data_IF_983300713138
#
_entry.id   IF_983300713138
#
_cell.length_a   1.000
_cell.length_b   1.000
_cell.length_c   1.000
_cell.angle_alpha   90.00
_cell.angle_beta   90.00
_cell.angle_gamma   90.00
#
_symmetry.space_group_name_H-M   'P 1'
#
loop_
_entity.id
_entity.type
_entity.pdbx_description
1 polymer ?
#
# COMPACT_ATOMS: atom_id res chain seq x y z
N UNK A 1 -3.36 0.94 -31.19
CA UNK A 1 -2.60 0.39 -29.88
C UNK A 1 -3.32 0.65 -28.35
N UNK A 2 -3.53 -0.41 -27.93
CA UNK A 2 -4.46 -0.36 -26.55
C UNK A 2 -3.67 -0.96 -25.04
N UNK A 3 -2.54 -0.33 -25.35
CA UNK A 3 -1.63 -0.42 -24.21
C UNK A 3 -1.44 0.86 -23.20
N UNK A 4 -1.85 0.18 -21.77
CA UNK A 4 -1.76 1.12 -20.83
C UNK A 4 -0.21 1.62 -20.17
N UNK A 5 -0.24 2.72 -19.90
CA UNK A 5 1.13 3.45 -19.58
C UNK A 5 0.47 3.24 -17.87
N UNK A 6 1.12 2.60 -16.99
CA UNK A 6 1.06 2.34 -15.48
C UNK A 6 2.35 3.14 -14.63
N UNK A 7 1.71 4.27 -13.69
CA UNK A 7 2.54 5.21 -12.99
C UNK A 7 2.94 4.26 -12.05
N UNK A 8 4.00 3.93 -11.09
CA UNK A 8 3.37 3.65 -9.99
C UNK A 8 4.16 4.40 -9.07
N UNK A 9 4.34 4.32 -7.74
CA UNK A 9 5.05 4.74 -6.68
C UNK A 9 5.25 4.04 -5.12
N UNK A 10 6.19 4.22 -5.05
CA UNK A 10 6.93 3.48 -3.73
C UNK A 10 7.36 4.65 -2.46
N UNK A 11 7.14 4.08 -1.30
CA UNK A 11 7.44 5.23 -0.37
C UNK A 11 6.91 6.82 0.16
N UNK A 12 5.49 6.77 -0.01
CA UNK A 12 4.95 7.57 0.23
C UNK A 12 4.72 7.83 1.92
N UNK A 13 4.72 7.04 2.54
CA UNK A 13 4.80 6.56 4.05
C UNK A 13 6.20 7.42 4.36
N UNK A 14 7.56 7.06 3.81
CA UNK A 14 8.58 7.72 3.69
C UNK A 14 8.75 8.94 3.85
N UNK A 15 8.26 9.33 2.70
CA UNK A 15 8.14 10.37 1.79
C UNK A 15 7.64 11.63 3.16
N UNK A 16 6.43 11.01 3.47
CA UNK A 16 5.70 12.39 4.60
C UNK A 16 6.25 12.25 5.81
N UNK A 17 7.03 11.30 5.84
CA UNK A 17 8.15 11.76 7.27
C UNK A 17 9.20 12.53 7.41
N UNK A 18 9.50 12.46 5.87
CA UNK A 18 10.70 13.56 5.74
C UNK A 18 10.05 14.87 5.06
N UNK A 19 9.35 15.16 5.24
CA UNK A 19 8.58 16.62 4.56
C UNK A 19 7.68 16.96 6.28
N UNK A 20 7.10 15.89 6.68
CA UNK A 20 6.35 16.35 7.69
C UNK A 20 6.09 15.99 9.04
N UNK A 21 7.30 14.68 9.13
CA UNK A 21 7.80 13.91 10.22
C UNK A 21 6.76 12.57 10.62
N UNK A 22 6.37 13.10 9.95
CA UNK A 22 4.98 11.48 10.44
C UNK A 22 4.70 11.00 9.13
N UNK A 23 4.21 9.82 9.13
CA UNK A 23 3.55 8.97 8.33
C UNK A 23 1.84 9.57 8.08
N UNK A 24 1.10 9.17 7.00
CA UNK A 24 -0.28 9.21 6.80
C UNK A 24 -1.20 8.11 7.93
N UNK A 25 -1.02 7.06 8.28
CA UNK A 25 -1.17 6.79 9.32
C UNK A 25 -1.81 6.81 11.04
N UNK A 26 -0.43 7.86 11.24
CA UNK A 26 -0.30 8.76 12.18
C UNK A 26 -1.21 9.91 12.33
N UNK A 27 -0.59 10.70 11.46
CA UNK A 27 -1.03 12.13 11.45
C UNK A 27 -2.24 13.00 10.49
N UNK A 28 -3.32 13.11 10.90
CA UNK A 28 -4.00 13.72 9.78
C UNK A 28 -3.34 14.99 8.75
N UNK A 29 -2.88 15.67 8.77
CA UNK A 29 -1.91 16.78 7.95
C UNK A 29 -1.07 15.79 6.98
N UNK A 30 -0.51 14.94 7.63
CA UNK A 30 0.46 13.60 7.03
C UNK A 30 -0.72 12.72 6.01
N UNK A 31 -1.76 12.40 5.95
CA UNK A 31 -2.92 11.90 4.93
C UNK A 31 -3.21 12.94 4.60
N UNK A 32 -3.34 14.47 4.83
CA UNK A 32 -3.75 15.12 3.82
C UNK A 32 -3.02 15.28 2.30
N UNK A 33 -1.63 15.46 3.02
CA UNK A 33 -0.63 15.60 1.99
C UNK A 33 -0.31 14.63 1.36
N UNK A 34 -0.33 13.14 1.79
CA UNK A 34 -0.14 12.21 1.15
C UNK A 34 -1.57 12.28 -0.14
N UNK A 35 -2.67 12.50 -0.05
CA UNK A 35 -3.83 12.73 -0.80
C UNK A 35 -3.60 13.95 -2.02
N UNK A 36 -2.99 14.64 -0.90
CA UNK A 36 -2.90 15.99 -2.29
C UNK A 36 -2.15 15.34 -3.29
N UNK A 37 -0.86 14.82 -3.07
CA UNK A 37 0.09 14.08 -3.51
C UNK A 37 -0.26 13.07 -4.72
N UNK A 38 -0.93 12.22 -4.39
CA UNK A 38 -1.24 11.14 -5.34
C UNK A 38 -2.49 12.10 -6.27
N UNK A 39 -3.51 12.93 -5.60
CA UNK A 39 -4.00 13.62 -6.53
C UNK A 39 -3.53 14.23 -7.48
N UNK A 40 -2.50 14.83 -7.57
CA UNK A 40 -1.21 15.40 -8.76
C UNK A 40 -1.33 14.80 -9.55
N UNK A 41 -0.46 13.54 -9.04
CA UNK A 41 -0.25 12.46 -10.19
C UNK A 41 -1.32 12.14 -10.74
N UNK A 42 -2.51 12.04 -10.58
CA UNK A 42 -4.26 11.68 -11.07
C UNK A 42 -3.94 12.69 -11.83
N UNK A 43 -4.09 13.67 -11.83
CA UNK A 43 -4.34 15.09 -12.47
C UNK A 43 -3.52 14.95 -13.69
N UNK A 44 -2.45 14.79 -13.53
CA UNK A 44 -1.01 15.12 -13.88
C UNK A 44 -1.38 13.41 -15.60
N UNK A 45 -1.57 12.25 -14.61
CA UNK A 45 -1.48 11.64 -15.88
C UNK A 45 -2.85 11.62 -16.66
N UNK A 46 -3.98 12.15 -16.18
CA UNK A 46 -5.17 12.62 -17.41
C UNK A 46 -5.04 13.57 -18.25
N UNK A 47 -4.13 14.68 -17.81
CA UNK A 47 -3.91 15.84 -18.72
C UNK A 47 -2.57 14.97 -19.94
N UNK A 48 -1.93 13.83 -19.55
CA UNK A 48 -1.41 13.43 -20.12
C UNK A 48 -1.84 12.40 -21.12
N UNK A 49 -3.11 11.77 -21.06
CA UNK A 49 -3.88 10.92 -21.51
C UNK A 49 -4.67 11.95 -22.85
N UNK A 50 -5.03 13.21 -22.19
CA UNK A 50 -5.60 14.17 -23.30
C UNK A 50 -4.65 14.38 -24.50
N UNK A 51 -3.51 15.32 -23.78
CA UNK A 51 -2.60 15.32 -24.80
C UNK A 51 -1.55 14.46 -25.89
N UNK A 52 -1.32 13.23 -25.09
CA UNK A 52 -0.74 12.27 -25.96
C UNK A 52 -2.10 11.46 -26.62
N UNK A 53 -3.01 11.13 -26.21
CA UNK A 53 -4.16 10.41 -26.91
C UNK A 53 -3.93 8.94 -26.57
N UNK A 54 -2.88 8.63 -25.25
CA UNK A 54 -2.88 7.40 -25.13
C UNK A 54 -3.45 7.07 -23.45
N UNK A 55 -3.54 5.56 -22.70
CA UNK A 55 -3.71 5.27 -21.74
C UNK A 55 -2.96 5.43 -20.56
N UNK A 56 -3.31 6.46 -19.78
CA UNK A 56 -2.05 6.42 -18.63
C UNK A 56 -2.79 6.23 -17.32
N UNK A 57 -2.27 5.40 -16.21
CA UNK A 57 -2.87 5.64 -14.89
C UNK A 57 -1.83 5.75 -14.05
N UNK A 58 -2.32 5.71 -12.90
CA UNK A 58 -1.63 5.60 -11.40
C UNK A 58 -2.14 4.47 -11.17
N UNK A 59 -0.87 4.04 -10.28
CA UNK A 59 -0.76 2.51 -10.14
C UNK A 59 -0.55 2.39 -8.79
N UNK A 60 -1.16 1.80 -7.58
CA UNK A 60 -0.60 1.93 -6.30
C UNK A 60 0.55 -0.14 -6.41
N UNK A 61 1.99 0.51 -6.19
CA UNK A 61 2.61 -0.58 -7.22
C UNK A 61 2.77 -1.71 -6.08
N UNK A 62 2.83 -2.99 -6.13
CA UNK A 62 2.90 -4.07 -5.17
C UNK A 62 4.81 -4.46 -5.73
N UNK A 63 5.52 -3.21 -5.21
CA UNK A 63 6.93 -3.12 -5.68
C UNK A 63 7.81 -4.40 -4.77
N UNK A 64 7.74 -5.55 -4.58
CA UNK A 64 8.24 -6.82 -3.81
C UNK A 64 9.73 -5.97 -3.95
N UNK A 65 10.55 -6.51 -4.56
CA UNK A 65 12.15 -6.45 -4.96
C UNK A 65 12.31 -4.79 -5.01
N UNK A 66 12.09 -4.24 -5.47
CA UNK A 66 12.24 -2.92 -6.48
C UNK A 66 12.29 -2.14 -4.75
N UNK A 67 11.41 -1.27 -3.81
CA UNK A 67 11.08 -1.32 -3.15
C UNK A 67 12.32 -1.07 -1.74
N UNK A 68 12.97 -2.59 -1.69
CA UNK A 68 13.90 -2.98 -0.99
C UNK A 68 15.71 -2.39 -1.91
N UNK A 69 15.64 -2.46 -3.03
CA UNK A 69 16.50 -1.66 -3.80
C UNK A 69 16.58 -0.26 -3.96
N UNK A 70 15.91 0.93 -3.64
CA UNK A 70 15.61 1.83 -3.55
C UNK A 70 16.00 2.19 -2.07
N UNK A 71 15.30 1.46 -1.28
CA UNK A 71 16.36 1.71 0.42
C UNK A 71 17.29 1.62 -0.09
N UNK A 72 18.48 0.43 -0.14
CA UNK A 72 19.71 0.24 -0.19
C UNK A 72 20.61 1.74 -0.61
N UNK A 73 19.83 1.83 -2.20
CA UNK A 73 20.44 2.85 -3.18
C UNK A 73 20.67 4.48 -2.27
N UNK A 74 19.39 4.90 -1.38
CA UNK A 74 19.25 5.99 -0.97
C UNK A 74 20.43 5.61 0.66
N UNK A 75 19.90 4.75 1.34
CA UNK A 75 20.79 4.22 2.72
C UNK A 75 22.61 4.83 1.73
N UNK A 76 22.93 4.17 0.98
CA UNK A 76 23.99 4.64 0.38
C UNK A 76 24.58 5.98 -0.11
N UNK A 77 23.58 6.69 -0.73
CA UNK A 77 23.58 8.02 -1.52
C UNK A 77 23.35 9.48 -0.33
N UNK A 78 22.67 8.94 1.24
CA UNK A 78 22.62 9.57 1.64
C UNK A 78 22.39 9.22 3.74
N UNK A 79 22.92 8.17 3.77
CA UNK A 79 23.04 7.32 4.68
C UNK A 79 21.86 6.89 5.39
N UNK A 80 22.21 6.85 6.91
CA UNK A 80 20.80 6.00 7.58
C UNK A 80 19.92 7.08 8.54
N UNK A 81 19.03 7.00 7.70
CA UNK A 81 18.09 7.99 8.12
C UNK A 81 16.57 7.44 9.21
N UNK A 82 16.54 7.97 10.03
CA UNK A 82 15.32 7.11 11.46
C UNK A 82 14.20 7.40 10.57
N UNK A 83 13.40 6.23 10.05
CA UNK A 83 12.09 6.66 9.59
C UNK A 83 12.12 6.33 8.44
N UNK A 84 13.21 6.66 7.76
CA UNK A 84 13.08 6.67 6.19
C UNK A 84 14.23 5.84 5.01
N UNK A 85 15.40 6.03 5.72
CA UNK A 85 16.26 4.75 4.98
C UNK A 85 16.49 3.79 6.20
N UNK A 86 16.16 3.69 7.64
CA UNK A 86 16.95 2.89 8.54
C UNK A 86 16.39 1.28 8.39
N UNK A 87 14.84 1.14 7.53
CA UNK A 87 14.77 -0.50 7.33
C UNK A 87 15.16 -1.01 6.04
N UNK A 88 14.59 -2.17 5.57
CA UNK A 88 15.29 -2.99 4.54
C UNK A 88 14.50 -2.88 3.34
N UNK A 89 13.28 -2.20 3.33
CA UNK A 89 12.42 -1.60 2.29
C UNK A 89 11.67 -0.29 2.60
N UNK A 90 11.31 0.20 1.84
CA UNK A 90 10.58 1.65 1.78
C UNK A 90 8.78 0.89 1.34
N UNK A 91 7.35 1.61 2.42
CA UNK A 91 6.48 1.06 2.56
C UNK A 91 5.85 1.19 1.15
N UNK A 92 5.09 -0.03 0.23
CA UNK A 92 4.68 -0.36 -1.11
C UNK A 92 3.27 1.15 -1.14
N UNK A 93 3.61 1.59 -2.32
CA UNK A 93 2.10 2.60 -2.73
C UNK A 93 1.83 3.45 -1.44
N UNK A 94 0.50 3.71 -0.85
CA UNK A 94 -0.21 3.90 -0.12
C UNK A 94 -0.25 3.50 1.18
N UNK A 95 0.18 2.10 1.25
CA UNK A 95 -0.04 1.48 2.58
C UNK A 95 0.48 1.35 3.73
N UNK A 96 -0.23 2.01 4.92
CA UNK A 96 0.35 2.51 6.32
C UNK A 96 1.41 0.75 6.18
N UNK A 97 2.48 1.63 7.14
CA UNK A 97 3.42 0.88 7.03
C UNK A 97 3.18 -0.21 8.02
N UNK A 98 3.79 -1.69 7.65
CA UNK A 98 3.26 -3.04 8.81
C UNK A 98 4.14 -2.68 10.04
N UNK A 99 5.11 -1.82 10.30
CA UNK A 99 5.18 -2.11 11.62
C UNK A 99 4.38 -0.92 12.72
N UNK A 100 3.89 -0.37 11.81
CA UNK A 100 2.81 0.35 12.66
C UNK A 100 1.38 -0.23 12.79
N UNK A 101 1.29 -0.42 14.61
CA UNK A 101 0.12 -0.86 14.78
C UNK A 101 -1.43 -0.10 14.92
N UNK A 102 -1.83 -0.60 14.00
CA UNK A 102 -3.49 0.11 14.16
C UNK A 102 -4.40 -1.13 13.71
N UNK A 103 -5.62 -0.88 14.20
CA UNK A 103 -6.82 -2.10 13.34
C UNK A 103 -6.91 -2.04 12.67
N UNK A 104 -7.37 -3.18 11.66
CA UNK A 104 -7.53 -3.23 10.07
C UNK A 104 -9.20 -2.02 9.90
N UNK A 105 -9.89 -1.92 10.63
CA UNK A 105 -10.78 -0.30 10.51
C UNK A 105 -10.17 0.79 10.50
N UNK A 106 -9.20 1.35 11.22
CA UNK A 106 -8.13 2.28 11.14
C UNK A 106 -7.10 2.30 9.73
N UNK A 107 -6.95 0.80 8.88
CA UNK A 107 -5.68 1.04 8.27
C UNK A 107 -7.28 0.87 6.65
N UNK A 108 -8.10 0.60 6.95
CA UNK A 108 -8.88 0.35 6.01
C UNK A 108 -9.48 2.08 5.83
N UNK A 109 -9.52 3.00 6.78
CA UNK A 109 -10.05 4.50 6.92
C UNK A 109 -8.81 5.09 6.37
N UNK A 110 -7.68 4.76 6.19
CA UNK A 110 -6.59 5.75 6.05
C UNK A 110 -6.07 5.10 4.52
N UNK A 111 -6.39 4.01 4.13
CA UNK A 111 -5.56 3.67 3.05
C UNK A 111 -6.73 4.16 1.97
N UNK A 112 -8.15 3.30 2.01
CA UNK A 112 -9.68 3.27 1.03
C UNK A 112 -9.65 4.78 0.00
N UNK A 113 -9.10 5.76 0.38
CA UNK A 113 -9.40 6.99 -0.05
C UNK A 113 -8.18 7.13 -1.36
N UNK A 114 -7.37 6.66 -1.13
CA UNK A 114 -6.46 6.66 -2.30
C UNK A 114 -7.00 5.39 -3.46
N UNK A 115 -7.71 4.76 -3.20
CA UNK A 115 -8.11 3.62 -4.27
C UNK A 115 -8.78 4.50 -5.86
N UNK A 116 -9.49 5.32 -5.15
CA UNK A 116 -10.37 5.98 -6.41
C UNK A 116 -9.03 7.18 -7.22
N UNK A 117 -7.65 7.16 -6.59
CA UNK A 117 -7.03 8.13 -7.17
C UNK A 117 -6.06 6.72 -8.43
N UNK A 118 -5.80 5.69 -7.64
CA UNK A 118 -4.93 4.63 -8.36
C UNK A 118 -5.70 3.65 -9.26
N UNK A 119 -6.58 3.82 -10.09
CA UNK A 119 -7.21 3.33 -10.90
C UNK A 119 -6.43 2.26 -11.78
N UNK A 120 -5.03 2.60 -11.62
CA UNK A 120 -4.23 1.44 -12.58
C UNK A 120 -4.18 0.10 -11.77
N UNK A 121 -4.65 0.25 -10.43
CA UNK A 121 -4.46 -1.14 -9.71
C UNK A 121 -3.94 -0.54 -8.17
N UNK A 122 -4.89 -1.70 -7.43
CA UNK A 122 -4.79 -1.24 -5.95
C UNK A 122 -5.43 -2.50 -5.44
N UNK A 123 -4.58 -2.56 -4.19
CA UNK A 123 -4.79 -3.99 -3.35
C UNK A 123 -5.09 -3.58 -1.53
N UNK A 124 -5.84 -4.15 -0.71
CA UNK A 124 -6.35 -3.43 -0.04
C UNK A 124 -5.80 -4.53 1.17
N UNK A 125 -4.45 -5.17 2.08
CA UNK A 125 -3.76 -6.31 2.30
C UNK A 125 -4.70 -6.04 3.91
N UNK A 126 -5.60 -7.17 4.56
CA UNK A 126 -5.44 -7.63 5.88
C UNK A 126 -4.88 -8.89 6.43
N UNK A 127 -3.96 -8.99 7.63
CA UNK A 127 -3.68 -10.22 8.08
C UNK A 127 -4.84 -10.59 9.18
N UNK A 128 -5.20 -11.86 9.05
CA UNK A 128 -5.89 -12.73 9.77
C UNK A 128 -4.99 -13.63 10.49
N UNK A 129 -5.10 -13.38 12.02
CA UNK A 129 -4.78 -14.67 12.55
C UNK A 129 -5.30 -15.92 13.09
N UNK A 130 -4.14 -16.62 13.14
CA UNK A 130 -5.23 -18.02 12.96
C UNK A 130 -5.99 -18.94 11.57
N UNK A 131 -6.65 -19.47 12.17
CA UNK A 131 -7.45 -20.37 10.94
C UNK A 131 -8.70 -19.77 10.57
N UNK A 132 -9.05 -18.47 9.45
CA UNK A 132 -10.39 -18.17 8.91
C UNK A 132 -11.31 -19.53 8.85
N UNK A 133 -11.30 -20.37 8.68
CA UNK A 133 -12.14 -21.40 8.44
C UNK A 133 -13.02 -21.04 10.13
N UNK A 134 -12.45 -21.26 11.19
CA UNK A 134 -12.70 -21.21 12.36
C UNK A 134 -13.65 -19.57 12.83
N UNK A 135 -13.35 -18.80 11.82
CA UNK A 135 -14.17 -17.47 12.36
C UNK A 135 -14.49 -16.79 11.02
N UNK A 136 -15.53 -17.13 10.62
CA UNK A 136 -15.99 -16.74 8.96
C UNK A 136 -16.54 -15.16 8.95
N UNK A 137 -16.33 -14.59 10.24
CA UNK A 137 -17.53 -13.33 11.05
C UNK A 137 -16.19 -12.36 10.70
N UNK A 138 -14.99 -13.05 10.74
CA UNK A 138 -13.68 -11.70 10.39
C UNK A 138 -14.13 -11.74 8.70
N UNK A 139 -14.15 -12.55 7.92
CA UNK A 139 -14.06 -12.03 6.62
C UNK A 139 -15.33 -11.69 6.07
N UNK A 140 -16.29 -11.59 6.67
CA UNK A 140 -17.75 -10.76 6.60
C UNK A 140 -17.24 -9.57 6.76
N UNK A 141 -16.55 -9.31 8.13
CA UNK A 141 -16.00 -8.02 8.86
C UNK A 141 -15.42 -7.11 7.44
N UNK A 142 -14.79 -8.09 6.98
CA UNK A 142 -13.38 -7.08 5.42
C UNK A 142 -14.60 -7.08 4.37
N UNK A 143 -15.16 -7.81 4.37
CA UNK A 143 -15.99 -7.29 3.35
C UNK A 143 -17.52 -6.51 3.33
N UNK A 144 -17.75 -6.28 4.33
CA UNK A 144 -18.30 -5.09 5.23
C UNK A 144 -17.68 -3.90 5.25
N UNK A 145 -16.37 -3.69 5.82
CA UNK A 145 -15.14 -2.68 5.62
C UNK A 145 -15.04 -2.49 4.01
N UNK A 146 -15.09 -3.18 3.13
CA UNK A 146 -14.93 -3.21 1.62
C UNK A 146 -15.94 -2.06 0.92
N UNK A 147 -17.25 -2.61 1.13
CA UNK A 147 -18.20 -1.98 0.55
C UNK A 147 -18.44 -0.47 1.40
N UNK A 148 -17.95 -0.46 2.70
CA UNK A 148 -18.71 0.93 3.90
C UNK A 148 -17.29 1.80 3.37
N UNK A 149 -16.24 1.35 2.45
CA UNK A 149 -14.94 2.55 2.37
C UNK A 149 -14.84 2.29 0.94
N UNK A 150 -15.67 1.78 0.05
CA UNK A 150 -15.76 1.85 -1.56
C UNK A 150 -14.43 1.19 -1.72
N UNK A 151 -13.94 0.28 -1.22
CA UNK A 151 -12.62 -0.72 -1.69
C UNK A 151 -12.88 -1.47 -2.83
N UNK A 152 -12.22 -1.49 -3.95
CA UNK A 152 -12.52 -2.52 -5.00
C UNK A 152 -12.02 -3.97 -4.72
N UNK A 153 -10.53 -3.87 -4.37
CA UNK A 153 -10.05 -5.03 -4.16
C UNK A 153 -9.02 -5.11 -2.53
N UNK A 154 -9.35 -6.40 -2.24
CA UNK A 154 -8.72 -6.64 -0.58
C UNK A 154 -8.08 -8.24 -0.66
N UNK A 155 -7.17 -8.65 -0.03
CA UNK A 155 -6.30 -9.92 0.25
C UNK A 155 -6.22 -9.73 1.09
N UNK A 156 -6.98 -11.07 2.15
CA UNK A 156 -6.96 -11.50 3.34
C UNK A 156 -6.02 -12.72 3.36
N UNK A 157 -4.60 -12.03 4.43
CA UNK A 157 -3.70 -13.37 4.00
C UNK A 157 -3.66 -14.04 5.51
N UNK A 158 -3.24 -14.85 5.28
CA UNK A 158 -2.86 -15.96 6.58
C UNK A 158 -1.55 -15.63 6.74
N UNK A 159 -1.10 -16.10 8.13
CA UNK A 159 0.39 -16.33 8.26
C UNK A 159 0.64 -17.60 8.47
N UNK A 160 0.83 -18.25 7.34
CA UNK A 160 1.29 -19.75 7.54
C UNK A 160 2.40 -20.25 6.35
N UNK A 161 3.26 -21.05 7.40
CA UNK A 161 4.27 -21.71 6.76
C UNK A 161 4.20 -23.00 6.24
N UNK A 162 4.22 -22.96 5.09
CA UNK A 162 4.03 -24.20 3.86
C UNK A 162 5.06 -24.91 3.87
N UNK A 163 5.34 -26.34 4.18
CA UNK A 163 6.31 -27.34 3.80
C UNK A 163 6.50 -27.19 2.19
N UNK A 164 7.57 -26.98 1.84
CA UNK A 164 7.64 -27.24 0.22
C UNK A 164 7.53 -28.82 -0.07
N UNK A 165 7.60 -29.30 0.67
CA UNK A 165 8.02 -30.89 0.16
C UNK A 165 7.06 -31.54 0.55
N UNK A 166 6.43 -31.43 1.86
CA UNK A 166 5.40 -32.63 2.15
C UNK A 166 3.93 -31.90 2.46
N UNK A 167 3.80 -30.44 1.87
CA UNK A 167 2.47 -29.67 2.01
C UNK A 167 1.69 -29.26 3.34
N UNK A 168 2.64 -29.61 4.57
CA UNK A 168 2.21 -29.61 5.84
C UNK A 168 2.40 -28.16 6.07
N UNK A 169 1.18 -27.89 6.84
CA UNK A 169 0.98 -25.94 7.19
C UNK A 169 1.29 -25.78 8.45
N UNK A 170 1.83 -24.74 9.16
CA UNK A 170 2.04 -24.47 10.37
C UNK A 170 1.71 -23.25 10.57
N UNK A 171 0.80 -22.79 11.74
CA UNK A 171 0.92 -21.56 11.90
C UNK A 171 2.11 -21.31 12.91
N UNK A 172 2.56 -19.78 13.01
CA UNK A 172 3.51 -19.34 13.64
C UNK A 172 2.96 -18.63 14.63
N UNK A 173 2.58 -19.82 15.85
CA UNK A 173 2.06 -18.69 17.30
C UNK A 173 3.34 -17.98 17.50
#
# INVERSE_FOLDING_TARGET
>A
NQGTLGIGFIGLAEALVALVGKHHGEDEQAQKLGLEIVTYMKDRVNEFSEKYQHNYSVLATPAEGLAGRFTRRDKKDFGLIKGITDREYYTNSNHVPVYYQCSAHQKAKTEAPYHDLTRGGHIFYVEIDGDATHNPDAILTVVDMMDKYNMGYASVNHNRNRCLKCGYENSDT
#
